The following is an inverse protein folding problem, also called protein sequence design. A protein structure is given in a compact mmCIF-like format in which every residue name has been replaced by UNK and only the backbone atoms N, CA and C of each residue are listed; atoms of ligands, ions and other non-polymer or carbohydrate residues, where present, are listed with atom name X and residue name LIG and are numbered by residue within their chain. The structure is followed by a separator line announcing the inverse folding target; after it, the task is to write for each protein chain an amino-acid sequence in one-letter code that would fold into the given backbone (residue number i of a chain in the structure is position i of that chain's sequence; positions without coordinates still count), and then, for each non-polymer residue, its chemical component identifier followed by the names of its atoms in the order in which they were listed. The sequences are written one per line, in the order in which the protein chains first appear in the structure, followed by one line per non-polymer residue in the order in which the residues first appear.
data_IF_345272254913
#
_entry.id   IF_345272254913
#
_cell.length_a   1.000
_cell.length_b   1.000
_cell.length_c   1.000
_cell.angle_alpha   90.00
_cell.angle_beta   90.00
_cell.angle_gamma   90.00
#
_symmetry.space_group_name_H-M   'P 1'
#
loop_
_entity.id
_entity.type
_entity.pdbx_description
1 polymer ?
#
# COMPACT_ATOMS: atom_id res chain seq x y z
N UNK A 1 0.71 1.16 18.42
CA UNK A 1 1.45 0.37 17.37
C UNK A 1 0.26 -0.30 16.58
N UNK A 2 -0.68 -0.50 16.31
CA UNK A 2 -1.34 -0.84 15.12
C UNK A 2 -2.38 0.68 14.73
N UNK A 3 -2.17 1.98 15.33
CA UNK A 3 -2.36 3.38 15.22
C UNK A 3 -1.47 3.81 14.28
N UNK A 4 -0.13 4.01 14.66
CA UNK A 4 1.14 3.86 14.64
C UNK A 4 1.62 3.53 12.58
N UNK A 5 0.88 2.14 12.81
CA UNK A 5 0.90 1.37 11.13
C UNK A 5 -0.04 1.83 10.16
N UNK A 6 -1.50 2.34 10.89
CA UNK A 6 -2.24 3.08 10.24
C UNK A 6 -2.00 4.44 9.87
N UNK A 7 -1.14 5.26 10.84
CA UNK A 7 -0.68 6.51 10.68
C UNK A 7 0.57 5.91 9.27
N UNK A 8 1.27 5.86 9.40
CA UNK A 8 1.91 5.39 8.13
C UNK A 8 1.23 4.63 6.92
N UNK A 9 0.48 4.15 7.12
CA UNK A 9 -0.43 3.22 5.38
C UNK A 9 -0.75 4.64 5.13
N UNK A 10 -2.21 5.58 5.80
CA UNK A 10 -2.29 6.92 5.48
C UNK A 10 -1.69 7.57 4.88
N UNK A 11 -0.11 7.94 5.56
CA UNK A 11 0.71 8.88 5.08
C UNK A 11 1.26 8.39 3.51
N UNK A 12 1.43 6.65 3.14
CA UNK A 12 1.58 6.30 1.85
C UNK A 12 0.72 6.36 1.52
N UNK A 13 -0.44 6.33 1.29
CA UNK A 13 -1.71 6.33 0.60
C UNK A 13 -1.75 7.93 -0.31
N UNK A 14 -1.72 8.73 0.86
CA UNK A 14 -1.88 10.13 0.15
C UNK A 14 -0.37 10.19 -0.33
N UNK A 15 0.63 9.95 -0.50
CA UNK A 15 1.98 9.85 -1.05
C UNK A 15 1.51 9.63 -1.85
N UNK A 16 0.79 8.16 -2.44
CA UNK A 16 0.67 7.57 -3.73
C UNK A 16 -0.57 7.66 -4.65
N UNK A 17 -1.15 8.52 -3.76
CA UNK A 17 -2.07 9.38 -4.44
C UNK A 17 -2.40 11.31 -5.41
N UNK A 18 -0.98 11.48 -4.91
CA UNK A 18 -0.28 12.82 -5.30
C UNK A 18 0.26 12.39 -6.12
N UNK A 19 1.45 11.53 -6.01
CA UNK A 19 2.24 10.16 -6.89
C UNK A 19 1.65 9.62 -8.37
N UNK A 20 1.13 8.97 -8.14
CA UNK A 20 0.22 8.09 -8.93
C UNK A 20 1.39 7.69 -10.13
N UNK A 21 2.03 6.47 -9.48
CA UNK A 21 3.51 6.20 -9.96
C UNK A 21 3.28 5.13 -10.70
N UNK A 22 4.27 4.78 -11.85
CA UNK A 22 3.46 4.11 -12.86
C UNK A 22 4.77 3.47 -13.15
N UNK A 23 5.09 2.29 -13.53
CA UNK A 23 6.87 1.72 -13.75
C UNK A 23 6.25 1.07 -15.75
N UNK A 24 7.59 1.16 -15.85
CA UNK A 24 7.61 0.79 -17.36
C UNK A 24 9.35 -0.19 -18.14
N UNK A 25 9.24 -1.50 -18.31
CA UNK A 25 10.59 -1.84 -18.37
C UNK A 25 10.94 -1.79 -19.77
N UNK A 26 11.75 -1.29 -20.12
CA UNK A 26 12.15 -0.60 -21.65
C UNK A 26 13.47 -1.73 -21.75
N UNK A 27 13.83 -2.92 -22.34
CA UNK A 27 15.31 -3.58 -22.15
C UNK A 27 16.13 -3.52 -20.85
N UNK A 28 16.62 -3.08 -20.87
CA UNK A 28 17.96 -2.76 -19.32
C UNK A 28 17.86 -1.71 -18.50
N UNK A 29 16.78 -0.58 -19.34
CA UNK A 29 16.36 0.53 -18.07
C UNK A 29 15.06 1.05 -17.93
N UNK A 30 14.85 0.73 -16.44
CA UNK A 30 13.34 1.08 -15.50
C UNK A 30 13.33 2.25 -15.65
N UNK A 31 11.85 2.08 -16.16
CA UNK A 31 11.29 3.93 -16.68
C UNK A 31 9.87 3.94 -15.05
N UNK A 32 10.52 5.16 -14.08
CA UNK A 32 9.24 5.07 -13.07
C UNK A 32 8.86 6.45 -13.59
N UNK A 33 7.40 6.35 -14.12
CA UNK A 33 6.69 7.20 -14.34
C UNK A 33 5.89 7.88 -13.41
N UNK A 34 5.75 9.70 -13.64
CA UNK A 34 4.07 10.41 -12.83
C UNK A 34 3.06 10.22 -13.27
N UNK A 35 2.18 10.04 -13.56
CA UNK A 35 0.63 10.56 -13.93
C UNK A 35 0.04 11.38 -13.56
N UNK A 36 0.78 12.15 -12.77
CA UNK A 36 -0.27 13.03 -11.83
C UNK A 36 -0.04 15.22 -12.55
N UNK A 37 -1.04 15.23 -13.24
CA UNK A 37 -0.64 16.90 -13.59
C UNK A 37 0.04 17.66 -12.43
N UNK A 38 -0.16 17.85 -11.12
CA UNK A 38 0.80 18.61 -10.38
C UNK A 38 2.53 18.37 -10.38
N UNK A 39 2.13 17.06 -11.00
CA UNK A 39 4.10 16.98 -10.73
C UNK A 39 4.77 17.44 -12.32
N UNK A 40 5.27 18.07 -12.29
CA UNK A 40 6.16 18.98 -13.84
C UNK A 40 7.48 17.84 -13.96
N UNK A 41 7.54 17.93 -15.15
CA UNK A 41 9.24 17.65 -15.61
C UNK A 41 10.02 18.02 -15.03
N UNK A 42 10.19 19.12 -14.52
CA UNK A 42 11.18 19.65 -13.43
C UNK A 42 11.87 18.28 -12.93
N UNK A 43 13.59 18.45 -13.04
CA UNK A 43 13.99 17.17 -12.17
C UNK A 43 14.02 17.10 -10.73
N UNK A 44 13.73 18.42 -10.13
CA UNK A 44 13.25 18.35 -8.79
C UNK A 44 12.06 17.94 -8.43
N UNK A 45 11.16 17.83 -8.96
CA UNK A 45 10.07 17.23 -8.52
C UNK A 45 9.97 15.84 -8.71
N UNK A 46 10.15 15.59 -10.04
CA UNK A 46 10.44 13.76 -10.29
C UNK A 46 11.33 13.13 -9.10
N UNK A 47 12.71 13.97 -8.74
CA UNK A 47 13.41 13.54 -7.91
C UNK A 47 12.57 13.61 -6.25
N UNK A 48 11.78 14.74 -6.15
CA UNK A 48 11.31 14.72 -5.17
C UNK A 48 10.16 13.48 -4.44
N UNK A 49 9.29 13.34 -5.75
CA UNK A 49 7.96 12.35 -5.61
C UNK A 49 8.91 11.23 -5.40
N UNK A 50 9.85 10.70 -6.17
CA UNK A 50 10.69 9.99 -6.19
C UNK A 50 10.76 9.60 -4.77
N UNK A 51 11.64 10.29 -3.96
CA UNK A 51 12.37 10.41 -2.83
C UNK A 51 10.85 9.75 -1.70
N UNK A 52 10.00 10.73 -2.00
CA UNK A 52 9.11 10.63 -0.67
C UNK A 52 8.03 9.26 -0.79
N UNK A 53 8.06 8.54 -1.96
CA UNK A 53 7.34 7.77 -2.35
C UNK A 53 7.89 6.27 -2.00
N UNK A 54 9.75 6.55 -2.28
CA UNK A 54 10.41 5.22 -1.91
C UNK A 54 10.12 5.14 -0.32
N UNK A 55 10.83 6.68 0.55
CA UNK A 55 10.56 6.55 1.94
C UNK A 55 9.14 5.60 2.38
N UNK A 56 7.83 5.70 2.08
CA UNK A 56 7.34 5.60 2.54
C UNK A 56 6.82 3.52 2.41
N UNK A 57 7.04 3.47 1.20
CA UNK A 57 7.23 2.21 1.20
C UNK A 57 8.36 1.36 1.99
N UNK A 58 9.60 1.89 2.02
CA UNK A 58 10.77 1.05 2.66
C UNK A 58 9.91 1.62 4.26
N UNK A 59 9.73 2.72 4.86
CA UNK A 59 9.01 3.16 6.11
C UNK A 59 7.96 1.86 6.50
N UNK A 60 7.57 1.58 5.33
CA UNK A 60 6.04 0.58 5.70
C UNK A 60 6.57 -0.69 6.22
N UNK A 61 7.87 -0.98 5.88
CA UNK A 61 8.60 -2.37 5.58
C UNK A 61 8.97 -2.73 7.20
N UNK A 62 10.16 -1.04 7.20
CA UNK A 62 10.77 -1.01 8.64
C UNK A 62 9.89 -1.15 9.91
N UNK A 63 8.83 -0.76 9.53
CA UNK A 63 7.58 -0.49 10.95
C UNK A 63 7.29 -1.55 11.62
N UNK A 64 6.97 -2.95 10.90
CA UNK A 64 6.90 -4.12 10.60
C UNK A 64 7.78 -4.90 11.75
N UNK A 65 9.05 -5.05 12.10
CA UNK A 65 9.75 -5.44 12.87
C UNK A 65 9.71 -4.85 14.15
N UNK A 66 9.61 -3.02 14.41
CA UNK A 66 9.45 -2.62 15.20
C UNK A 66 8.39 -3.08 16.50
N UNK A 67 7.38 -3.06 15.70
CA UNK A 67 6.12 -3.94 16.13
C UNK A 67 6.06 -4.95 16.72
N UNK A 68 6.95 -6.22 16.28
CA UNK A 68 7.30 -7.27 17.12
C UNK A 68 8.15 -6.98 18.11
N UNK A 69 8.95 -6.01 17.72
CA UNK A 69 9.79 -5.74 18.70
C UNK A 69 9.41 -5.17 20.35
N UNK A 70 8.18 -4.41 20.18
CA UNK A 70 7.95 -3.77 21.07
C UNK A 70 6.40 -4.71 21.44
N UNK A 71 6.25 -5.14 20.80
CA UNK A 71 5.32 -6.50 21.43
C UNK A 71 6.05 -7.07 22.45
N UNK A 72 7.07 -8.43 22.00
CA UNK A 72 7.99 -9.00 22.56
C UNK A 72 7.78 -8.22 23.87
N UNK A 73 8.48 -6.88 24.13
CA UNK A 73 9.13 -5.76 25.43
C UNK A 73 7.29 -5.96 25.95
N UNK A 74 6.32 -6.00 25.54
CA UNK A 74 5.31 -5.28 26.69
C UNK A 74 4.79 -6.81 27.11
N UNK A 75 4.97 -8.47 26.25
CA UNK A 75 4.79 -9.46 26.48
C UNK A 75 5.89 -10.20 28.01
N UNK A 76 6.86 -10.04 27.50
CA UNK A 76 8.49 -10.19 28.51
C UNK A 76 8.72 -9.95 29.70
N UNK A 77 7.67 -8.43 30.06
CA UNK A 77 7.65 -7.95 31.44
C UNK A 77 9.27 -7.53 31.39
N UNK A 78 10.25 -7.45 30.70
CA UNK A 78 11.82 -7.18 30.69
C UNK A 78 12.10 -5.69 30.55
N UNK A 79 10.72 -4.90 30.32
CA UNK A 79 10.73 -3.41 31.04
C UNK A 79 11.58 -2.81 29.70
N UNK A 80 11.49 -3.12 28.61
CA UNK A 80 12.12 -2.28 27.02
C UNK A 80 11.47 -1.39 27.04
N UNK A 81 11.80 -0.06 27.80
CA UNK A 81 11.86 1.34 27.64
C UNK A 81 11.30 1.80 26.55
N UNK A 82 10.12 2.39 26.49
CA UNK A 82 9.44 2.78 25.38
C UNK A 82 10.56 4.09 24.85
N UNK A 83 11.26 4.80 25.64
CA UNK A 83 12.66 5.42 24.62
C UNK A 83 13.45 4.57 24.00
N UNK A 84 13.70 3.19 24.20
CA UNK A 84 14.47 2.04 23.52
C UNK A 84 14.03 1.95 22.00
N UNK A 85 12.30 1.77 21.92
CA UNK A 85 11.74 1.72 20.76
C UNK A 85 12.23 2.98 20.34
N UNK A 86 11.49 3.87 20.57
CA UNK A 86 11.61 5.48 19.94
C UNK A 86 13.25 5.55 19.46
N UNK A 87 14.08 5.26 19.84
CA UNK A 87 15.60 5.05 19.60
C UNK A 87 15.64 4.68 17.78
N UNK A 88 14.81 3.12 18.30
CA UNK A 88 15.11 2.15 17.02
C UNK A 88 13.75 2.95 15.82
N UNK A 89 13.27 3.16 16.47
CA UNK A 89 12.60 4.03 14.95
C UNK A 89 12.95 5.57 14.61
N UNK A 90 13.90 6.28 15.56
CA UNK A 90 14.35 7.75 14.93
C UNK A 90 15.69 7.30 14.35
N UNK A 91 16.08 6.08 14.48
CA UNK A 91 17.48 5.50 13.62
C UNK A 91 16.95 4.96 12.37
N UNK A 92 15.92 4.37 12.31
CA UNK A 92 15.20 3.69 11.19
C UNK A 92 14.76 5.07 10.00
N UNK A 93 13.89 6.12 10.74
CA UNK A 93 14.32 7.30 10.20
C UNK A 93 15.28 7.43 9.24
N UNK A 94 15.93 7.77 10.64
CA UNK A 94 17.39 8.93 9.33
C UNK A 94 18.31 7.95 8.85
N UNK A 95 18.13 6.35 8.75
CA UNK A 95 18.56 5.73 7.70
C UNK A 95 17.95 5.87 6.03
N UNK A 96 16.31 6.38 6.42
CA UNK A 96 15.67 6.15 5.16
C UNK A 96 15.83 7.13 4.55
N UNK A 97 15.77 8.56 5.37
CA UNK A 97 16.09 9.92 5.01
C UNK A 97 17.39 10.06 3.94
N UNK A 98 18.44 9.84 4.69
CA UNK A 98 19.78 9.67 4.00
C UNK A 98 19.76 8.75 2.80
N UNK A 99 18.85 6.79 2.58
CA UNK A 99 19.56 6.19 1.75
C UNK A 99 18.02 6.73 0.71
N UNK A 100 17.32 7.37 1.10
CA UNK A 100 16.50 8.38 -0.25
C UNK A 100 16.99 9.29 -0.87
N UNK A 101 17.73 10.09 0.22
CA UNK A 101 18.92 11.25 -0.46
C UNK A 101 19.71 11.03 -1.35
N UNK A 102 19.84 9.23 -1.64
CA UNK A 102 21.23 9.26 -2.87
C UNK A 102 20.58 8.90 -3.76
N UNK A 103 18.94 8.76 -4.06
CA UNK A 103 18.25 8.63 -4.93
C UNK A 103 18.14 8.99 -6.48
N UNK A 104 18.51 10.48 -6.26
CA UNK A 104 18.60 11.35 -7.37
C UNK A 104 20.70 11.09 -8.02
N UNK A 105 21.30 10.56 -7.39
CA UNK A 105 22.60 10.18 -7.75
C UNK A 105 22.75 8.47 -8.15
N UNK A 106 21.19 8.20 -8.06
CA UNK A 106 21.40 6.67 -8.26
C UNK A 106 20.73 6.73 -9.99
N UNK A 107 19.31 7.00 -9.68
CA UNK A 107 18.42 7.06 -11.11
C UNK A 107 18.88 8.63 -12.11
N UNK A 108 18.69 8.32 -13.35
CA UNK A 108 18.77 9.95 -14.57
C UNK A 108 17.34 10.72 -14.25
N UNK A 109 17.80 11.91 -14.42
CA UNK A 109 16.78 12.81 -15.14
C UNK A 109 16.16 12.67 -16.10
N UNK A 110 15.01 12.79 -16.69
CA UNK A 110 14.42 12.88 -18.30
C UNK A 110 15.05 13.58 -19.37
N UNK A 111 16.11 12.65 -20.11
CA UNK A 111 16.62 13.38 -21.57
C UNK A 111 16.25 12.97 -23.06
N UNK A 112 16.66 13.42 -24.23
CA UNK A 112 15.98 13.41 -25.41
C UNK A 112 16.50 11.82 -25.59
N UNK A 113 17.37 11.03 -24.98
CA UNK A 113 17.80 10.08 -25.34
C UNK A 113 16.56 8.66 -24.50
N UNK A 114 16.07 9.04 -23.59
CA UNK A 114 15.14 8.39 -23.12
C UNK A 114 13.67 8.72 -23.59
N UNK A 115 13.22 9.68 -23.53
CA UNK A 115 12.42 10.21 -24.47
C UNK A 115 12.13 9.24 -25.36
N UNK A 116 12.79 9.10 -26.93
CA UNK A 116 12.59 8.73 -27.65
C UNK A 116 12.12 7.32 -27.65
N UNK A 117 12.77 6.60 -26.62
CA UNK A 117 12.62 5.00 -26.15
C UNK A 117 11.08 5.41 -25.56
N UNK A 118 10.77 5.94 -24.75
CA UNK A 118 9.44 5.94 -24.29
C UNK A 118 8.29 6.63 -25.38
N UNK A 119 9.03 7.18 -26.15
CA UNK A 119 7.82 7.38 -27.73
C UNK A 119 7.79 5.98 -28.64
N UNK A 120 8.71 5.39 -28.16
CA UNK A 120 8.79 4.36 -29.46
C UNK A 120 7.67 3.05 -28.96
N UNK A 121 7.32 3.14 -27.24
CA UNK A 121 6.74 2.66 -26.90
C UNK A 121 5.10 3.28 -27.05
N UNK A 122 5.09 4.32 -27.48
CA UNK A 122 3.54 4.62 -27.22
C UNK A 122 3.18 5.74 -26.26
N UNK A 123 4.25 6.27 -25.54
CA UNK A 123 3.90 6.86 -24.42
C UNK A 123 3.87 8.49 -24.74
N UNK A 124 2.80 9.51 -24.59
CA UNK A 124 2.55 10.43 -25.02
C UNK A 124 3.61 11.40 -24.52
N UNK A 125 4.07 12.61 -25.11
CA UNK A 125 4.54 13.61 -24.99
C UNK A 125 4.14 14.40 -23.58
N UNK A 126 3.12 14.60 -23.13
CA UNK A 126 2.31 14.78 -22.06
C UNK A 126 3.00 14.55 -20.78
N UNK A 127 3.06 12.51 -21.16
CA UNK A 127 3.25 11.98 -20.10
C UNK A 127 4.66 11.51 -20.00
N UNK A 128 5.61 12.65 -20.23
CA UNK A 128 7.18 12.25 -20.20
C UNK A 128 7.58 12.67 -18.85
N UNK A 129 6.85 12.38 -17.56
CA UNK A 129 7.15 13.02 -16.38
C UNK A 129 7.88 11.72 -15.55
N UNK A 130 9.45 11.46 -15.81
CA UNK A 130 9.84 10.44 -15.36
C UNK A 130 11.14 10.32 -14.84
N UNK A 131 11.82 9.07 -13.95
CA UNK A 131 13.06 9.30 -13.63
C UNK A 131 13.48 7.63 -14.69
N UNK A 132 14.68 7.44 -14.97
CA UNK A 132 15.42 6.41 -15.68
C UNK A 132 16.64 5.72 -14.71
N UNK A 133 16.04 4.31 -14.45
CA UNK A 133 17.35 3.41 -14.06
C UNK A 133 18.20 2.54 -15.05
N UNK A 134 18.68 3.23 -15.43
CA UNK A 134 20.10 3.04 -16.27
C UNK A 134 20.89 2.07 -15.43
N UNK A 135 21.49 0.85 -15.77
CA UNK A 135 22.50 0.24 -15.16
C UNK A 135 23.88 0.70 -15.68
N UNK A 136 23.78 1.02 -17.22
CA UNK A 136 25.07 1.29 -18.02
C UNK A 136 25.29 2.59 -17.72
N UNK A 137 24.27 3.67 -17.16
CA UNK A 137 24.86 4.82 -17.58
C UNK A 137 24.99 5.33 -15.48
N UNK A 138 24.61 4.32 -14.80
CA UNK A 138 24.66 4.42 -13.63
C UNK A 138 25.06 3.06 -12.77
N UNK A 139 26.68 3.01 -12.13
CA UNK A 139 26.86 1.83 -12.03
C UNK A 139 25.96 1.89 -9.86
N UNK A 140 25.96 2.69 -9.63
CA UNK A 140 24.89 2.87 -8.11
C UNK A 140 24.12 2.51 -7.82
N UNK A 141 22.67 1.81 -9.33
CA UNK A 141 21.83 1.35 -9.64
C UNK A 141 22.11 0.22 -8.39
N UNK A 142 23.24 -0.72 -8.88
CA UNK A 142 23.11 -2.13 -8.40
C UNK A 142 23.32 -1.95 -6.85
N UNK A 143 24.28 -1.65 -6.23
CA UNK A 143 24.37 -1.35 -4.96
C UNK A 143 22.71 -0.35 -3.76
N UNK A 144 22.13 0.07 -4.92
CA UNK A 144 21.16 0.78 -4.27
C UNK A 144 20.01 -0.83 -4.25
N UNK A 145 19.86 -1.18 -5.05
CA UNK A 145 19.03 -2.80 -5.55
C UNK A 145 19.25 -3.56 -4.64
N UNK A 146 20.48 -3.96 -3.83
CA UNK A 146 21.20 -4.63 -3.10
C UNK A 146 21.27 -4.15 -1.87
N UNK A 147 20.97 -2.77 -1.19
CA UNK A 147 21.15 -2.18 -0.60
C UNK A 147 19.05 -2.59 0.41
N UNK A 148 18.64 -2.28 -1.08
CA UNK A 148 16.88 -2.42 -0.47
C UNK A 148 16.79 -3.82 -0.51
N UNK A 149 17.07 -5.19 -1.19
CA UNK A 149 16.94 -6.04 -0.72
C UNK A 149 17.78 -7.06 0.63
N UNK A 150 18.54 -6.67 1.15
CA UNK A 150 19.41 -6.17 2.17
C UNK A 150 18.56 -5.98 3.27
N UNK A 151 18.03 -4.74 3.19
CA UNK A 151 16.55 -3.96 4.37
C UNK A 151 15.44 -4.92 4.66
N UNK A 152 15.04 -6.00 3.52
CA UNK A 152 13.70 -6.89 3.49
C UNK A 152 14.46 -7.81 4.59
N UNK A 153 15.47 -8.02 3.86
CA UNK A 153 16.41 -10.09 4.33
C UNK A 153 16.11 -9.24 6.08
N UNK A 154 16.43 -8.67 6.25
CA UNK A 154 17.22 -8.17 7.58
C UNK A 154 16.39 -8.18 8.38
N UNK A 155 15.02 -6.96 7.89
CA UNK A 155 13.66 -7.04 8.87
C UNK A 155 13.24 -7.85 8.73
N UNK A 156 12.88 -9.09 7.66
CA UNK A 156 12.08 -10.17 7.84
C UNK A 156 12.85 -11.25 8.89
N UNK A 157 14.31 -11.51 9.17
CA UNK A 157 15.34 -12.29 9.82
C UNK A 157 14.67 -11.35 11.27
N UNK A 158 14.61 -10.18 11.57
CA UNK A 158 13.95 -9.85 12.64
C UNK A 158 12.86 -9.99 13.07
N UNK A 159 11.97 -9.79 12.36
CA UNK A 159 10.25 -10.22 12.37
C UNK A 159 10.80 -12.06 13.13
N UNK A 160 11.04 -13.06 12.11
CA UNK A 160 11.06 -13.55 12.61
C UNK A 160 11.67 -14.57 13.89
N UNK A 161 13.09 -13.85 14.63
CA UNK A 161 13.59 -14.16 15.45
C UNK A 161 12.61 -13.75 16.66
N UNK A 162 11.92 -12.43 16.68
CA UNK A 162 11.43 -12.04 17.86
C UNK A 162 9.80 -12.37 18.09
N UNK A 163 9.26 -12.80 16.78
CA UNK A 163 8.25 -13.84 16.86
C UNK A 163 8.57 -15.23 17.71
N UNK A 164 9.65 -15.89 17.22
CA UNK A 164 9.86 -16.80 17.80
C UNK A 164 9.92 -16.87 19.67
N UNK A 165 10.57 -15.57 19.88
CA UNK A 165 11.02 -15.23 21.70
C UNK A 165 9.79 -14.58 22.24
N UNK A 166 8.34 -13.71 21.26
CA UNK A 166 7.59 -13.90 21.55
C UNK A 166 6.64 -15.15 22.05
N UNK A 167 6.44 -16.24 21.13
CA UNK A 167 5.21 -17.13 21.32
C UNK A 167 6.10 -18.28 22.21
N UNK A 168 7.32 -18.11 22.64
CA UNK A 168 8.53 -18.76 24.18
C UNK A 168 7.68 -18.24 25.21
N UNK A 169 7.87 -17.19 25.49
CA UNK A 169 6.86 -16.03 26.58
C UNK A 169 5.71 -16.15 26.76
N UNK A 170 4.79 -16.06 25.60
CA UNK A 170 3.80 -16.15 25.54
C UNK A 170 2.93 -17.69 26.38
N UNK A 171 3.84 -18.47 25.85
CA UNK A 171 3.31 -20.02 26.36
C UNK A 171 3.78 -20.47 27.45
N UNK A 172 4.97 -19.74 28.08
CA UNK A 172 5.22 -19.45 29.79
C UNK A 172 4.04 -18.77 30.68
N UNK A 173 4.19 -17.87 29.94
CA UNK A 173 2.33 -16.83 30.47
C UNK A 173 1.29 -17.93 30.68
N UNK A 174 1.01 -18.16 29.45
CA UNK A 174 -0.28 -19.09 29.39
C UNK A 174 -1.21 -19.83 30.19
N UNK A 175 -0.47 -20.29 31.80
CA UNK A 175 -1.19 -20.68 32.76
C UNK A 175 -1.59 -19.73 33.50
N UNK A 176 -0.74 -18.39 33.43
CA UNK A 176 -1.03 -17.32 34.20
C UNK A 176 -1.77 -16.38 33.76
N UNK A 177 -2.68 -16.32 32.46
CA UNK A 177 -3.74 -15.50 32.09
C UNK A 177 -4.62 -15.74 31.75
N UNK A 178 -5.69 -14.57 32.23
CA UNK A 178 -7.35 -15.28 32.03
C UNK A 178 -7.83 -15.55 30.94
N UNK A 179 -8.95 -16.26 30.50
CA UNK A 179 -8.90 -16.68 29.05
C UNK A 179 -9.64 -15.39 27.86
N UNK A 180 -10.05 -14.52 28.60
CA UNK A 180 -9.70 -12.88 27.73
C UNK A 180 -8.90 -12.27 27.25
N UNK A 181 -7.72 -12.40 28.16
CA UNK A 181 -6.03 -11.98 28.19
C UNK A 181 -5.66 -12.43 26.88
N UNK A 182 -5.89 -14.24 27.13
CA UNK A 182 -5.29 -15.29 26.08
C UNK A 182 -5.95 -15.08 24.69
N UNK A 183 -7.22 -15.00 24.92
CA UNK A 183 -7.95 -14.70 23.34
C UNK A 183 -7.56 -13.23 22.79
N UNK A 184 -7.09 -12.33 23.21
CA UNK A 184 -6.87 -10.91 23.00
C UNK A 184 -5.51 -11.34 22.32
N UNK A 185 -4.55 -11.61 23.10
CA UNK A 185 -2.80 -12.41 22.92
C UNK A 185 -3.05 -12.69 21.21
N UNK A 186 -3.83 -14.18 21.15
CA UNK A 186 -3.67 -14.76 20.25
C UNK A 186 -4.82 -14.16 19.04
N UNK A 187 -5.65 -13.16 19.27
CA UNK A 187 -6.39 -12.49 17.70
C UNK A 187 -5.11 -11.03 17.62
N UNK A 188 -4.53 -10.64 18.29
CA UNK A 188 -3.32 -9.93 18.39
C UNK A 188 -2.15 -10.73 17.35
N UNK A 189 -1.77 -11.79 17.82
CA UNK A 189 -0.76 -12.44 17.45
C UNK A 189 -1.31 -12.98 15.40
N UNK A 190 -2.48 -12.90 15.37
CA UNK A 190 -2.81 -13.28 14.26
C UNK A 190 -2.66 -12.18 13.34
N UNK A 191 -3.49 -11.09 13.85
CA UNK A 191 -3.53 -9.44 12.83
C UNK A 191 -1.74 -9.59 12.73
N UNK A 192 -0.89 -9.52 13.58
CA UNK A 192 0.81 -9.24 12.76
C UNK A 192 1.25 -9.81 12.45
N UNK A 193 0.95 -11.56 12.23
CA UNK A 193 1.61 -12.04 11.58
C UNK A 193 0.60 -12.25 9.86
N UNK A 194 -0.84 -11.53 9.85
CA UNK A 194 -0.90 -11.28 8.72
C UNK A 194 -0.19 -10.43 8.38
N UNK A 195 -0.47 -9.37 8.63
CA UNK A 195 0.26 -8.50 8.33
C UNK A 195 1.91 -8.02 7.78
N UNK A 196 2.61 -9.23 8.48
CA UNK A 196 4.12 -9.76 8.53
C UNK A 196 3.82 -10.62 7.03
N UNK A 197 2.87 -11.05 6.62
CA UNK A 197 3.23 -11.96 5.63
C UNK A 197 2.76 -11.54 4.54
N UNK A 198 1.79 -10.43 4.39
CA UNK A 198 1.35 -9.67 2.86
C UNK A 198 3.05 -9.10 2.15
N UNK A 199 3.46 -8.23 2.53
CA UNK A 199 4.54 -7.64 1.58
C UNK A 199 5.53 -8.68 1.59
N UNK A 200 5.77 -10.13 2.11
CA UNK A 200 6.60 -11.19 1.31
C UNK A 200 5.77 -10.67 -0.13
N UNK A 201 4.76 -11.58 -0.53
CA UNK A 201 4.09 -11.69 -1.76
C UNK A 201 3.66 -10.32 -2.51
N UNK A 202 3.68 -9.04 -2.05
CA UNK A 202 2.98 -7.92 -2.79
C UNK A 202 4.27 -7.34 -2.32
N UNK A 203 5.28 -7.21 -1.68
CA UNK A 203 6.04 -5.94 -2.22
C UNK A 203 7.86 -6.76 -2.63
N UNK A 204 7.75 -8.04 -1.78
CA UNK A 204 9.22 -8.64 -2.12
C UNK A 204 9.63 -9.30 -3.75
N UNK A 205 7.71 -9.37 -3.74
CA UNK A 205 8.21 -10.25 -5.22
C UNK A 205 7.65 -9.04 -6.41
N UNK A 206 7.81 -8.15 -6.35
CA UNK A 206 7.60 -6.92 -7.13
C UNK A 206 8.86 -6.10 -7.19
N UNK A 207 9.35 -6.13 -5.65
CA UNK A 207 10.81 -5.76 -5.73
C UNK A 207 12.13 -6.33 -6.41
N UNK A 208 11.78 -7.75 -6.40
CA UNK A 208 12.52 -8.79 -7.12
C UNK A 208 12.64 -8.34 -8.86
N UNK A 209 11.25 -8.12 -9.13
CA UNK A 209 11.17 -7.82 -10.63
C UNK A 209 11.90 -6.32 -11.06
N UNK A 210 11.58 -5.71 -10.53
CA UNK A 210 12.17 -4.46 -10.36
C UNK A 210 13.57 -4.26 -9.64
N UNK A 211 14.12 -5.15 -8.99
CA UNK A 211 15.67 -5.53 -9.30
C UNK A 211 16.12 -6.13 -10.54
N UNK A 212 15.80 -7.23 -10.85
CA UNK A 212 16.63 -8.45 -11.71
C UNK A 212 15.96 -8.10 -13.23
N UNK A 213 15.24 -7.25 -13.76
CA UNK A 213 14.51 -7.32 -14.86
C UNK A 213 15.52 -6.21 -15.37
N UNK A 214 15.93 -5.47 -15.07
CA UNK A 214 17.28 -4.49 -16.09
C UNK A 214 18.11 -5.26 -16.12
N UNK A 215 18.77 -6.33 -14.94
CA UNK A 215 19.51 -7.06 -15.12
C UNK A 215 19.65 -8.16 -16.47
N UNK A 216 18.29 -8.70 -16.24
CA UNK A 216 18.42 -10.01 -17.42
C UNK A 216 17.54 -9.64 -18.91
N UNK A 217 17.52 -7.85 -19.04
CA UNK A 217 16.99 -7.44 -19.82
C UNK A 217 15.33 -7.45 -20.40
N UNK A 218 14.53 -8.01 -19.41
CA UNK A 218 13.56 -8.19 -19.51
C UNK A 218 12.45 -7.48 -20.03
N UNK A 219 11.90 -7.19 -21.08
CA UNK A 219 10.85 -6.75 -21.60
C UNK A 219 9.47 -7.06 -21.72
N UNK A 220 8.13 -6.19 -21.03
CA UNK A 220 6.58 -6.05 -20.42
C UNK A 220 6.08 -4.56 -19.82
N UNK A 221 5.34 -4.75 -20.98
CA UNK A 221 4.75 -3.36 -21.06
C UNK A 221 3.41 -3.68 -19.50
N UNK A 222 2.92 -4.79 -19.15
CA UNK A 222 2.15 -4.94 -18.40
C UNK A 222 2.71 -4.94 -16.87
N UNK A 223 3.76 -6.02 -16.65
CA UNK A 223 4.74 -6.66 -15.51
C UNK A 223 4.62 -5.41 -14.54
N UNK A 224 5.23 -4.03 -15.02
CA UNK A 224 5.26 -2.82 -14.73
C UNK A 224 4.31 -2.09 -13.28
N UNK A 225 2.90 -2.40 -14.42
CA UNK A 225 1.37 -2.36 -13.50
C UNK A 225 1.45 -3.17 -13.02
N UNK A 226 1.44 -4.54 -12.75
CA UNK A 226 0.98 -5.53 -11.70
C UNK A 226 2.20 -5.63 -10.69
N UNK A 227 3.49 -5.36 -10.89
CA UNK A 227 4.42 -4.91 -9.54
C UNK A 227 3.64 -3.81 -9.19
N UNK A 228 3.75 -2.54 -9.32
CA UNK A 228 3.28 -1.03 -8.68
C UNK A 228 1.84 -1.85 -8.15
N UNK A 229 0.51 -2.38 -8.75
CA UNK A 229 -0.70 -2.01 -8.19
C UNK A 229 -0.43 -3.37 -6.68
N UNK A 230 0.37 -4.28 -7.29
CA UNK A 230 1.31 -5.35 -6.42
C UNK A 230 1.49 -4.65 -4.69
N UNK A 231 2.56 -3.80 -5.23
CA UNK A 231 3.21 -3.00 -3.44
C UNK A 231 2.04 -2.20 -3.33
N UNK A 232 1.24 -1.21 -3.88
CA UNK A 232 0.12 -0.39 -3.48
C UNK A 232 -0.94 -1.11 -2.95
N UNK A 233 -1.34 -2.49 -2.66
CA UNK A 233 -2.18 -3.14 -2.17
C UNK A 233 -1.92 -2.65 -0.22
N UNK A 234 -0.76 -2.96 -0.03
CA UNK A 234 -0.29 -3.16 1.02
C UNK A 234 -1.40 -2.64 2.27
N UNK A 235 -1.66 -1.32 1.72
CA UNK A 235 -1.82 -0.57 3.24
C UNK A 235 -3.57 -1.03 3.17
N UNK A 236 -4.05 -1.77 1.88
CA UNK A 236 -5.41 -1.97 2.09
C UNK A 236 -5.73 -3.63 2.33
N UNK A 237 -4.54 -4.51 2.70
CA UNK A 237 -4.67 -5.71 3.15
C UNK A 237 -4.32 -5.24 4.90
N UNK A 238 -3.37 -4.15 4.82
CA UNK A 238 -3.00 -3.88 6.72
C UNK A 238 -4.73 -3.66 7.36
N UNK A 239 -5.57 -3.10 6.47
CA UNK A 239 -6.52 -2.35 6.80
C UNK A 239 -7.91 -3.62 6.66
N UNK A 240 -7.10 -4.41 5.84
CA UNK A 240 -8.53 -6.08 5.74
C UNK A 240 -8.23 -6.64 6.78
N UNK A 241 -6.83 -6.99 6.91
CA UNK A 241 -6.38 -7.99 8.42
C UNK A 241 -7.18 -7.44 9.88
N UNK A 242 -7.04 -6.53 10.06
CA UNK A 242 -7.63 -5.55 11.46
C UNK A 242 -9.08 -6.28 11.19
N UNK A 243 -9.82 -5.45 10.26
CA UNK A 243 -11.25 -5.67 10.43
C UNK A 243 -11.59 -7.19 10.26
N UNK A 244 -10.66 -8.13 9.79
CA UNK A 244 -11.22 -9.73 9.76
C UNK A 244 -11.24 -10.35 11.11
N UNK A 245 -10.02 -10.29 11.72
CA UNK A 245 -9.81 -10.37 12.56
C UNK A 245 -9.79 -9.90 14.09
N UNK A 246 -10.54 -8.90 13.64
CA UNK A 246 -11.03 -8.04 15.12
C UNK A 246 -12.57 -7.90 15.57
N UNK A 247 -12.99 -9.32 16.17
CA UNK A 247 -14.43 -9.40 15.95
C UNK A 247 -15.33 -7.71 16.13
N UNK A 248 -14.87 -7.28 16.83
CA UNK A 248 -15.88 -5.99 17.07
C UNK A 248 -15.92 -5.42 16.00
N UNK A 249 -14.95 -4.98 15.26
CA UNK A 249 -14.94 -4.34 13.65
C UNK A 249 -15.59 -4.56 12.78
N UNK A 250 -15.08 -6.13 12.63
CA UNK A 250 -15.67 -7.07 11.69
C UNK A 250 -17.66 -6.84 11.50
N UNK A 251 -18.18 -6.81 13.23
CA UNK A 251 -19.48 -6.94 13.27
C UNK A 251 -19.89 -5.14 12.86
N UNK A 252 -19.19 -4.31 13.28
CA UNK A 252 -19.18 -2.78 12.80
C UNK A 252 -19.24 -2.45 11.60
N UNK A 253 -18.23 -3.40 10.50
CA UNK A 253 -18.03 -2.91 9.32
C UNK A 253 -19.34 -3.92 9.00
N UNK A 254 -19.81 -5.11 8.98
CA UNK A 254 -20.96 -5.75 8.75
C UNK A 254 -21.98 -4.84 8.58
N UNK A 255 -22.69 -4.18 9.70
CA UNK A 255 -23.74 -3.53 9.94
C UNK A 255 -23.63 -2.70 9.11
N UNK A 256 -22.61 -1.87 8.86
CA UNK A 256 -22.57 -0.34 8.37
C UNK A 256 -22.54 -1.02 6.25
N UNK A 257 -22.03 -2.30 5.95
CA UNK A 257 -22.19 -2.73 4.68
C UNK A 257 -23.86 -3.20 4.21
N UNK A 258 -24.50 -3.85 5.56
CA UNK A 258 -25.75 -3.88 5.69
C UNK A 258 -26.82 -2.97 5.24
N UNK A 259 -26.58 -1.64 6.49
CA UNK A 259 -27.34 -0.20 6.02
C UNK A 259 -26.95 0.43 4.86
N UNK A 260 -26.25 0.30 3.72
CA UNK A 260 -25.49 1.07 2.54
C UNK A 260 -26.83 0.34 1.71
N UNK A 261 -26.78 -1.20 1.48
CA UNK A 261 -27.32 -1.79 0.73
C UNK A 261 -29.04 -1.65 1.12
N UNK A 262 -29.14 -1.80 2.29
CA UNK A 262 -30.63 -1.88 2.82
C UNK A 262 -31.19 -0.61 2.22
N UNK A 263 -30.42 1.09 2.26
CA UNK A 263 -30.70 1.92 2.14
C UNK A 263 -31.07 2.21 0.22
N UNK A 264 -30.00 1.95 -0.34
CA UNK A 264 -30.03 1.79 -1.82
C UNK A 264 -31.34 0.64 -2.35
N UNK A 265 -32.03 -0.49 -1.99
CA UNK A 265 -32.93 -1.22 -1.97
C UNK A 265 -33.97 -0.67 -2.27
N UNK A 266 -34.40 0.17 -0.52
CA UNK A 266 -35.56 1.04 -0.06
C UNK A 266 -35.19 2.51 -1.06
N UNK A 267 -34.37 3.35 -1.40
CA UNK A 267 -34.68 4.41 -2.80
C UNK A 267 -35.10 3.39 -3.87
N UNK A 268 -34.54 2.53 -4.29
CA UNK A 268 -35.36 1.90 -5.80
C UNK A 268 -36.57 1.44 -5.44
N UNK A 269 -37.45 0.79 -4.38
CA UNK A 269 -38.56 0.80 -4.17
C UNK A 269 -40.04 1.72 -4.40
N UNK A 270 -39.47 3.18 -3.61
CA UNK A 270 -39.95 4.61 -3.29
C UNK A 270 -40.05 4.83 -5.02
N UNK A 271 -39.01 4.69 -5.41
CA UNK A 271 -38.84 5.20 -7.23
C UNK A 271 -40.04 4.73 -7.60
N UNK A 272 -40.12 3.28 -7.95
CA UNK A 272 -40.97 2.15 -8.97
C UNK A 272 -42.48 2.83 -8.02
N UNK A 273 -42.76 2.96 -6.77
CA UNK A 273 -43.74 3.20 -6.67
C UNK A 273 -43.90 4.77 -6.90
N UNK A 274 -43.74 5.63 -6.68
CA UNK A 274 -44.12 7.04 -7.08
C UNK A 274 -44.39 6.95 -8.94
N UNK A 275 -43.31 6.17 -9.86
CA UNK A 275 -43.86 6.16 -11.05
C UNK A 275 -44.89 5.22 -11.15
N UNK A 276 -45.70 4.22 -10.30
CA UNK A 276 -46.78 3.71 -10.49
C UNK A 276 -47.90 4.76 -10.49
N UNK A 277 -47.73 5.13 -9.30
CA UNK A 277 -48.57 6.59 -8.37
C UNK A 277 -48.68 7.53 -10.06
N UNK A 278 -47.76 8.33 -10.45
CA UNK A 278 -47.89 8.70 -11.89
C UNK A 278 -48.45 8.45 -12.87
N UNK A 279 -48.57 6.90 -13.49
CA UNK A 279 -48.81 6.61 -14.38
C UNK A 279 -50.49 6.32 -14.01
N UNK A 280 -50.81 6.01 -12.81
CA UNK A 280 -52.44 6.20 -12.56
C UNK A 280 -53.00 6.76 -12.65
N UNK A 281 -52.17 8.28 -11.80
CA UNK A 281 -53.16 9.93 -11.92
C UNK A 281 -53.55 10.07 -13.42
N UNK A 282 -52.19 9.60 -14.25
CA UNK A 282 -52.42 10.25 -15.83
C UNK A 282 -53.41 8.94 -16.39
N UNK A 283 -53.47 8.33 -16.34
CA UNK A 283 -54.60 7.37 -17.12
C UNK A 283 -56.23 7.91 -16.37
N UNK A 284 -55.90 7.71 -15.17
CA UNK A 284 -57.17 8.92 -14.70
C UNK A 284 -57.80 9.87 -14.97
N UNK A 285 -56.95 10.96 -15.68
CA UNK A 285 -57.33 12.05 -16.73
C UNK A 285 -57.48 12.13 -17.78
N UNK A 286 -56.84 10.89 -18.39
CA UNK A 286 -57.56 10.87 -20.22
C UNK A 286 -58.41 10.27 -20.22
N UNK A 287 -59.53 9.44 -19.50
CA UNK A 287 -60.49 8.48 -19.31
C UNK A 287 -61.87 9.55 -19.67
N UNK A 288 -61.83 10.56 -19.58
CA UNK A 288 -62.66 11.60 -19.33
C UNK A 288 -63.69 12.75 -20.30
N UNK A 289 -63.46 11.90 -21.80
CA UNK A 289 -63.71 12.41 -23.25
C UNK A 289 -64.42 11.85 -23.97
N UNK A 290 -65.05 11.13 -23.79
CA UNK A 290 -66.29 9.84 -24.59
C UNK A 290 -66.97 10.73 -25.11
N UNK A 291 -67.38 11.76 -25.78
CA UNK A 291 -68.40 12.80 -26.42
C UNK A 291 -69.57 11.57 -27.11
N UNK A 292 -70.13 11.06 -26.58
CA UNK A 292 -71.52 10.44 -27.78
C UNK A 292 -72.03 11.47 -28.43
N UNK A 293 -71.92 11.46 -29.61
CA UNK A 293 -73.10 12.24 -30.67
C UNK A 293 -73.12 11.57 -30.78
N UNK A 294 -74.65 11.71 -31.20
CA UNK A 294 -76.04 10.54 -31.97
C UNK A 294 -76.08 10.54 -33.08
#
# INVERSE_FOLDING_TARGET
MLILNAFIDLLYVISTTISVPNVVFASDILFILWENPFVTRRPFDVFACMMIQTYFIYFSVLILPIQFIYRYSVVSSNGCKFSTILKILACCITYLLVHCSFLSYTYQAPNAGYDKMLREKGIPEEDLVYVAGDKHANWWLLPHFGSCMLMVIVSYTAIIIVYIKTQKVLRRFEIHMTASTRQAQRQMTRIILLQAFYPIILLCFPSFFFAFAPIINFKSDYLGIVCVISIHLTPILNSMAVVLCVPSYRRTTWRFILLIFNRDAAKVSSTETSNIKSLTRTAKRGGGSVQTTG
#
